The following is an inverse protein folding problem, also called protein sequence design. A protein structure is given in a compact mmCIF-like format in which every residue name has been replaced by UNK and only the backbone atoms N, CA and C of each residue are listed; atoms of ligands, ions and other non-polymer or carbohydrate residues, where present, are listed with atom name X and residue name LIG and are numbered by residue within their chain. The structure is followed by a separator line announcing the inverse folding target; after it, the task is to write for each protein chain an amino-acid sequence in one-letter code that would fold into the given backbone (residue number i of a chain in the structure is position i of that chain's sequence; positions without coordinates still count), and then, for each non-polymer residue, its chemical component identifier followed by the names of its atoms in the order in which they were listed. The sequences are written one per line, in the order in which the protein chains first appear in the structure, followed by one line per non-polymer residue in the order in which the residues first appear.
data_IF_563579911604
#
_entry.id   IF_563579911604
#
_cell.length_a   1.000
_cell.length_b   1.000
_cell.length_c   1.000
_cell.angle_alpha   90.00
_cell.angle_beta   90.00
_cell.angle_gamma   90.00
#
_symmetry.space_group_name_H-M   'P 1'
#
loop_
_entity.id
_entity.type
_entity.pdbx_description
1 polymer ?
#
# COMPACT_ATOMS: atom_id res chain seq x y z
N UNK A 1 -1.50 -3.82 4.70
CA UNK A 1 -3.15 -4.22 4.27
C UNK A 1 -3.88 -3.92 3.56
N UNK A 2 -4.15 -3.02 2.71
CA UNK A 2 -5.07 -2.46 1.89
C UNK A 2 -4.37 -2.28 0.57
N UNK A 3 -3.13 -2.05 0.63
CA UNK A 3 -2.80 -2.40 -0.80
C UNK A 3 -3.05 -4.05 -1.51
N UNK A 4 -3.02 -4.99 -0.27
CA UNK A 4 -3.21 -6.48 -0.85
C UNK A 4 -5.02 -6.50 -1.36
N UNK A 5 -5.31 -6.03 -0.28
CA UNK A 5 -6.75 -5.63 -0.91
C UNK A 5 -7.20 -5.20 -2.18
N UNK A 6 -7.15 -4.24 -2.10
CA UNK A 6 -7.14 -3.63 -3.67
C UNK A 6 -6.29 -4.62 -4.91
N UNK A 7 -4.90 -5.65 -4.54
CA UNK A 7 -4.80 -6.00 -5.32
C UNK A 7 -5.38 -6.73 -5.95
N UNK A 8 -6.33 -7.90 -4.78
CA UNK A 8 -7.54 -8.96 -5.07
C UNK A 8 -8.61 -8.84 -5.26
N UNK A 9 -8.73 -7.54 -5.21
CA UNK A 9 -10.45 -6.93 -5.59
C UNK A 9 -10.28 -6.61 -7.28
N UNK A 10 -9.00 -6.19 -7.26
CA UNK A 10 -8.56 -5.60 -8.77
C UNK A 10 -8.83 -7.55 -9.48
N UNK A 11 -7.98 -8.17 -8.90
CA UNK A 11 -8.20 -9.47 -9.57
C UNK A 11 -9.13 -10.27 -9.96
N UNK A 12 -10.20 -10.21 -8.32
CA UNK A 12 -11.15 -10.26 -8.71
C UNK A 12 -12.31 -9.96 -10.19
N UNK A 13 -12.56 -8.91 -10.14
CA UNK A 13 -13.25 -8.37 -11.39
C UNK A 13 -12.01 -8.29 -12.67
N UNK A 14 -11.63 -8.66 -12.51
CA UNK A 14 -10.54 -9.32 -14.12
C UNK A 14 -10.21 -8.02 -14.98
N UNK A 15 -9.96 -8.15 -16.29
CA UNK A 15 -10.15 -6.72 -16.73
C UNK A 15 -11.11 -5.93 -16.88
N UNK A 16 -12.28 -5.88 -16.37
CA UNK A 16 -13.19 -5.09 -16.00
C UNK A 16 -12.67 -3.93 -15.09
N UNK A 17 -11.83 -4.71 -13.79
CA UNK A 17 -11.28 -4.29 -12.74
C UNK A 17 -10.13 -3.04 -12.96
N UNK A 18 -9.63 -3.26 -14.45
CA UNK A 18 -8.47 -2.01 -14.85
C UNK A 18 -9.56 -0.50 -15.79
N UNK A 19 -10.70 -0.80 -15.50
CA UNK A 19 -11.57 0.08 -16.19
C UNK A 19 -11.78 1.27 -15.46
N UNK A 20 -11.17 2.28 -15.79
CA UNK A 20 -11.18 3.90 -14.69
C UNK A 20 -12.45 4.17 -14.25
N UNK A 21 -13.35 4.04 -15.07
CA UNK A 21 -15.20 3.91 -14.10
C UNK A 21 -15.29 3.21 -13.35
N UNK A 22 -14.43 2.20 -12.87
CA UNK A 22 -14.88 1.35 -11.65
C UNK A 22 -13.78 1.55 -10.48
N UNK A 23 -14.40 1.51 -9.33
CA UNK A 23 -13.84 1.67 -8.05
C UNK A 23 -12.41 1.08 -7.83
N UNK A 24 -12.77 -0.50 -8.12
CA UNK A 24 -10.96 -0.96 -8.08
C UNK A 24 -10.13 -0.61 -8.70
N UNK A 25 -10.23 0.13 -10.01
CA UNK A 25 -8.82 0.52 -10.71
C UNK A 25 -8.48 2.35 -9.98
N UNK A 26 -9.25 2.63 -9.45
CA UNK A 26 -8.98 3.67 -8.80
C UNK A 26 -8.43 3.70 -7.80
N UNK A 27 -9.09 2.79 -6.38
CA UNK A 27 -8.96 2.28 -5.08
C UNK A 27 -7.22 1.39 -5.39
N UNK A 28 -7.33 0.92 -6.29
CA UNK A 28 -5.16 0.29 -6.72
C UNK A 28 -4.37 1.43 -6.59
N UNK A 29 -4.86 2.41 -7.81
CA UNK A 29 -3.44 3.66 -7.60
C UNK A 29 -3.81 4.45 -6.38
N UNK A 30 -4.48 4.80 -5.47
CA UNK A 30 -4.66 5.35 -4.58
C UNK A 30 -4.07 4.75 -2.90
N UNK A 31 -4.02 3.52 -3.02
CA UNK A 31 -3.44 3.33 -1.61
C UNK A 31 -1.95 2.81 -2.43
N UNK A 32 -1.53 2.87 -3.75
CA UNK A 32 0.01 2.81 -3.74
C UNK A 32 0.78 4.63 -3.02
N UNK A 33 0.19 5.07 -2.89
CA UNK A 33 0.23 6.22 -2.33
C UNK A 33 0.53 5.93 -0.53
N UNK A 34 0.48 5.05 0.06
CA UNK A 34 0.22 4.82 1.62
C UNK A 34 1.96 4.30 1.58
N UNK A 35 2.21 3.56 1.02
CA UNK A 35 3.35 3.09 1.50
C UNK A 35 4.95 4.36 1.23
N UNK A 36 3.81 5.77 1.09
CA UNK A 36 5.33 6.51 0.87
C UNK A 36 4.73 7.98 1.43
N UNK A 37 3.58 8.11 1.60
CA UNK A 37 2.77 9.55 2.13
C UNK A 37 3.36 9.31 3.99
N UNK A 38 3.66 10.39 4.57
CA UNK A 38 3.61 9.99 6.29
C UNK A 38 4.43 9.38 6.73
N UNK A 39 5.53 9.14 5.32
CA UNK A 39 6.60 8.12 5.69
C UNK A 39 6.72 6.78 4.90
N UNK A 40 7.99 6.59 4.41
CA UNK A 40 7.89 5.53 3.84
C UNK A 40 8.04 4.20 4.16
N UNK A 41 7.45 3.65 3.72
CA UNK A 41 7.70 2.17 4.53
C UNK A 41 9.04 2.01 5.49
N UNK A 42 9.70 1.58 4.71
CA UNK A 42 11.86 1.81 4.86
C UNK A 42 11.66 2.55 6.49
N UNK A 43 11.27 3.81 5.99
CA UNK A 43 11.61 4.95 7.29
C UNK A 43 10.99 4.83 8.18
N UNK A 44 9.48 4.15 8.42
CA UNK A 44 8.85 3.90 9.43
C UNK A 44 9.07 2.61 10.26
N UNK A 45 9.49 1.90 9.28
CA UNK A 45 10.28 0.19 9.74
C UNK A 45 11.60 0.62 10.19
N UNK A 46 12.46 1.23 10.14
CA UNK A 46 13.73 2.25 10.65
C UNK A 46 12.97 2.81 12.01
N UNK A 47 12.21 4.09 12.21
CA UNK A 47 11.56 4.21 13.42
C UNK A 47 11.62 3.38 14.52
N UNK A 48 10.51 1.93 14.00
CA UNK A 48 10.04 1.08 14.77
C UNK A 48 11.41 0.48 15.22
N UNK A 49 12.24 -0.34 14.29
CA UNK A 49 13.78 -0.58 14.96
C UNK A 49 14.43 0.47 16.02
N UNK A 50 14.75 1.34 15.52
CA UNK A 50 14.80 2.70 17.15
C UNK A 50 14.33 2.51 17.85
N UNK A 51 13.17 2.30 17.90
CA UNK A 51 12.11 2.68 19.15
C UNK A 51 12.11 1.27 19.83
N UNK A 52 12.60 0.16 18.86
CA UNK A 52 12.82 -0.98 19.64
C UNK A 52 14.12 -1.85 19.95
N UNK A 53 14.71 -0.57 20.36
CA UNK A 53 16.37 -1.17 20.54
C UNK A 53 17.03 -2.30 19.72
N UNK A 54 16.32 -2.25 18.39
CA UNK A 54 16.92 -3.53 17.29
C UNK A 54 17.39 -2.69 16.86
N UNK A 55 17.82 -1.60 16.57
CA UNK A 55 18.60 -0.45 16.22
C UNK A 55 19.76 0.34 16.92
N UNK A 56 20.92 0.13 16.65
CA UNK A 56 22.15 1.09 17.81
C UNK A 56 22.60 1.71 16.17
N UNK A 57 23.03 2.95 16.30
CA UNK A 57 23.88 3.66 15.80
C UNK A 57 24.82 3.99 16.83
#
# INVERSE_FOLDING_TARGET
LARRVADVCLQFHGGVGYIEETWTARFFRDTRLWSIGGGADEIMLRTLARMGGFWAE
#
